data_IF_735110940006
#
_entry.id   IF_735110940006
#
_cell.length_a   1.000
_cell.length_b   1.000
_cell.length_c   1.000
_cell.angle_alpha   90.00
_cell.angle_beta   90.00
_cell.angle_gamma   90.00
#
_symmetry.space_group_name_H-M   'P 1'
#
loop_
_entity.id
_entity.type
_entity.pdbx_description
1 polymer ?
#
# COMPACT_ATOMS: atom_id res chain seq x y z
N UNK A 1 41.25 32.90 36.31
CA UNK A 1 39.67 32.67 36.22
C UNK A 1 39.32 32.65 34.89
N UNK A 2 39.94 33.79 34.53
CA UNK A 2 39.62 34.55 32.99
C UNK A 2 40.42 33.72 31.97
N UNK A 3 41.65 33.60 32.57
CA UNK A 3 42.43 32.22 30.99
C UNK A 3 42.16 31.27 31.26
N UNK A 4 41.28 30.18 32.41
CA UNK A 4 40.70 29.46 32.39
C UNK A 4 39.10 29.10 31.32
N UNK A 5 38.49 29.99 31.49
CA UNK A 5 37.05 30.68 30.27
C UNK A 5 37.27 30.70 28.80
N UNK A 6 38.34 31.52 28.73
CA UNK A 6 39.18 31.30 27.47
C UNK A 6 39.38 30.65 26.51
N UNK A 7 40.09 29.69 27.44
CA UNK A 7 41.04 28.38 27.11
C UNK A 7 39.19 27.35 26.79
N UNK A 8 38.57 27.05 27.64
CA UNK A 8 37.21 26.67 27.19
C UNK A 8 36.32 27.10 26.40
N UNK A 9 36.31 28.10 26.19
CA UNK A 9 35.60 28.66 24.87
C UNK A 9 36.46 28.40 23.24
N UNK A 10 37.83 28.68 23.57
CA UNK A 10 38.62 28.24 21.99
C UNK A 10 38.40 27.19 22.12
N UNK A 11 38.39 25.69 23.11
CA UNK A 11 38.49 24.90 22.76
C UNK A 11 36.82 24.49 22.71
N UNK A 12 35.78 25.18 22.84
CA UNK A 12 34.51 24.93 22.60
C UNK A 12 34.28 25.13 21.04
N UNK A 13 34.88 26.41 20.62
CA UNK A 13 34.46 27.02 19.01
C UNK A 13 35.58 25.75 18.22
N UNK A 14 36.32 25.31 18.71
CA UNK A 14 37.42 24.26 18.10
C UNK A 14 36.39 22.91 17.49
N UNK A 15 36.22 22.47 18.97
CA UNK A 15 35.30 21.82 18.60
C UNK A 15 34.03 21.68 18.11
N UNK A 16 33.64 22.98 17.72
CA UNK A 16 32.11 23.02 17.01
C UNK A 16 32.59 23.25 15.53
N UNK A 17 33.50 24.00 15.15
CA UNK A 17 34.41 23.88 13.92
C UNK A 17 34.65 22.06 13.24
N UNK A 18 35.26 21.94 14.01
CA UNK A 18 35.40 20.07 13.80
C UNK A 18 34.32 19.36 13.58
N UNK A 19 33.40 19.93 14.47
CA UNK A 19 31.99 18.81 13.77
C UNK A 19 31.41 19.38 12.78
N UNK A 20 31.45 20.91 12.42
CA UNK A 20 31.01 21.29 11.13
C UNK A 20 31.75 20.66 9.54
N UNK A 21 33.06 20.81 10.01
CA UNK A 21 33.86 19.53 8.57
C UNK A 21 33.75 18.79 8.93
N UNK A 22 32.91 17.65 9.42
CA UNK A 22 32.81 15.90 9.03
C UNK A 22 31.64 16.05 9.01
N UNK A 23 30.53 16.45 8.75
CA UNK A 23 29.02 16.15 8.48
C UNK A 23 29.13 15.50 6.84
N UNK A 24 29.41 14.30 7.05
CA UNK A 24 29.16 13.44 5.97
C UNK A 24 27.73 14.34 4.82
N UNK A 25 27.82 14.02 3.62
CA UNK A 25 27.20 14.82 2.83
C UNK A 25 25.17 14.15 3.28
N UNK A 26 24.92 14.91 3.92
CA UNK A 26 23.90 14.86 5.16
C UNK A 26 22.38 14.90 4.73
N UNK A 27 22.03 15.24 2.99
CA UNK A 27 21.25 15.13 2.48
C UNK A 27 21.20 13.92 1.41
N UNK A 28 21.99 13.09 1.25
CA UNK A 28 21.68 11.93 0.65
C UNK A 28 21.65 10.63 1.62
N UNK A 29 21.13 11.22 2.71
CA UNK A 29 21.24 9.86 3.86
C UNK A 29 19.92 10.62 4.60
N UNK A 30 19.28 11.61 3.80
CA UNK A 30 17.69 11.51 4.57
C UNK A 30 16.57 11.33 3.50
N UNK A 31 15.57 10.48 4.02
CA UNK A 31 14.40 10.25 3.08
C UNK A 31 13.87 10.88 2.34
N UNK A 32 14.86 11.60 1.73
CA UNK A 32 14.05 12.15 0.44
C UNK A 32 13.63 11.82 -0.72
N UNK A 33 14.04 10.61 -1.21
CA UNK A 33 13.63 9.63 -2.14
C UNK A 33 11.96 9.34 -1.93
N UNK A 34 11.55 8.88 -0.34
CA UNK A 34 10.90 8.79 -0.01
C UNK A 34 9.51 9.61 -0.34
N UNK A 35 9.85 10.95 0.54
CA UNK A 35 9.12 12.23 0.08
C UNK A 35 8.82 12.74 -1.55
N UNK A 36 9.94 12.45 -1.88
CA UNK A 36 9.90 12.68 -3.21
C UNK A 36 8.89 11.97 -4.32
N UNK A 37 8.50 10.51 -3.74
CA UNK A 37 7.85 9.61 -4.45
C UNK A 37 6.40 10.07 -4.37
N UNK A 38 6.33 9.72 -2.39
CA UNK A 38 4.93 10.73 -2.07
C UNK A 38 4.72 12.00 -2.70
N UNK A 39 5.29 12.89 -3.01
CA UNK A 39 4.60 14.27 -3.62
C UNK A 39 4.65 14.27 -5.18
N UNK A 40 5.28 13.59 -5.92
CA UNK A 40 5.11 12.82 -7.21
C UNK A 40 3.81 12.16 -7.68
N UNK A 41 3.60 10.97 -6.45
CA UNK A 41 2.12 10.59 -6.46
C UNK A 41 1.08 10.93 -6.00
N UNK A 42 1.13 12.22 -5.27
CA UNK A 42 -0.05 13.29 -4.40
C UNK A 42 -0.49 14.05 -6.15
N UNK A 43 0.72 14.43 -6.78
CA UNK A 43 0.65 15.77 -8.06
C UNK A 43 -0.02 14.91 -8.84
N UNK A 44 -0.21 13.26 -9.65
CA UNK A 44 -0.25 13.15 -10.31
C UNK A 44 0.66 13.00 -11.35
N UNK A 45 2.05 13.11 -11.29
CA UNK A 45 2.88 13.17 -11.83
C UNK A 45 3.43 12.51 -13.29
N UNK A 46 3.90 12.43 -13.98
CA UNK A 46 4.02 11.75 -15.26
C UNK A 46 5.17 11.06 -15.04
N UNK A 47 6.63 11.71 -14.20
CA UNK A 47 7.91 11.71 -13.83
C UNK A 47 7.90 10.21 -12.81
N UNK A 48 6.91 9.80 -11.96
CA UNK A 48 6.47 8.68 -11.23
C UNK A 48 7.09 7.66 -11.56
N UNK A 49 6.33 7.49 -12.62
CA UNK A 49 6.49 5.71 -13.11
C UNK A 49 7.83 5.49 -13.48
N UNK A 50 8.75 6.48 -14.08
CA UNK A 50 10.52 6.46 -14.51
C UNK A 50 10.95 6.43 -13.75
N UNK A 51 10.82 7.17 -12.39
CA UNK A 51 11.65 7.10 -10.97
C UNK A 51 11.68 5.68 -10.52
N UNK A 52 9.93 5.17 -10.35
CA UNK A 52 9.93 4.14 -9.57
C UNK A 52 11.15 2.75 -10.80
N UNK A 53 10.63 2.41 -11.99
CA UNK A 53 11.38 2.11 -12.67
C UNK A 53 13.00 1.96 -12.35
N UNK A 54 13.35 2.96 -11.87
CA UNK A 54 14.74 2.86 -11.80
C UNK A 54 14.99 2.84 -10.31
N UNK A 55 14.04 3.14 -9.32
CA UNK A 55 14.11 2.24 -8.26
C UNK A 55 14.88 0.80 -8.11
N UNK A 56 13.56 0.73 -8.80
CA UNK A 56 13.37 -1.07 -8.79
C UNK A 56 14.38 -1.95 -9.56
N UNK A 57 14.98 -0.81 -10.66
CA UNK A 57 16.68 -1.31 -11.37
C UNK A 57 17.92 -1.65 -10.34
N UNK A 58 17.15 -0.59 -10.02
CA UNK A 58 19.12 0.03 -8.71
C UNK A 58 19.16 0.00 -7.88
N UNK A 59 18.12 -0.12 -6.53
CA UNK A 59 18.02 -0.22 -5.09
C UNK A 59 17.48 -1.66 -5.07
N UNK A 60 17.29 -2.47 -5.22
CA UNK A 60 17.20 -4.13 -5.17
C UNK A 60 15.79 -4.35 -4.59
N UNK A 61 14.90 -4.05 -4.62
CA UNK A 61 13.26 -5.03 -4.33
C UNK A 61 13.59 -6.41 -3.77
N UNK A 62 13.12 -6.47 -2.98
CA UNK A 62 13.22 -7.71 -1.83
C UNK A 62 11.78 -8.03 -1.97
N UNK A 63 11.10 -9.58 -2.44
CA UNK A 63 10.24 -9.82 -1.90
C UNK A 63 10.52 -11.11 -0.65
N UNK A 64 9.66 -10.57 0.43
CA UNK A 64 9.57 -11.43 1.41
C UNK A 64 8.04 -11.93 2.19
N UNK A 65 7.59 -13.14 2.14
CA UNK A 65 6.51 -13.50 2.57
C UNK A 65 5.09 -12.45 1.99
N UNK A 66 5.26 -12.49 0.40
CA UNK A 66 4.53 -11.71 -0.32
C UNK A 66 4.03 -10.22 -0.03
N UNK A 67 5.27 -9.56 0.49
CA UNK A 67 5.41 -8.16 0.67
C UNK A 67 6.74 -7.68 0.04
N UNK A 68 6.45 -6.72 -0.91
CA UNK A 68 7.68 -6.16 -1.53
C UNK A 68 8.56 -4.75 -0.53
N UNK A 69 9.55 -4.82 -0.41
CA UNK A 69 10.31 -3.67 0.36
C UNK A 69 11.77 -3.34 -0.30
N UNK A 70 12.41 -2.49 0.31
CA UNK A 70 13.75 -1.86 -0.23
C UNK A 70 14.47 -2.12 1.06
N UNK A 71 15.66 -3.44 1.46
CA UNK A 71 16.47 -3.69 2.20
C UNK A 71 16.98 -2.08 2.59
N UNK A 72 17.48 -2.14 3.77
CA UNK A 72 17.87 -0.69 4.43
C UNK A 72 19.33 -0.71 3.52
N UNK A 73 19.75 0.45 3.71
CA UNK A 73 21.34 0.53 3.46
C UNK A 73 21.59 1.94 4.10
N UNK A 74 22.61 1.96 4.58
CA UNK A 74 23.30 3.24 4.78
C UNK A 74 24.01 4.24 4.67
N UNK A 75 24.88 3.23 3.02
CA UNK A 75 25.33 3.92 2.07
C UNK A 75 24.81 5.09 1.11
N UNK A 76 25.74 5.95 1.16
CA UNK A 76 24.79 7.06 0.06
C UNK A 76 25.09 6.53 -0.90
N UNK A 77 26.26 5.97 -1.70
CA UNK A 77 26.74 5.72 -2.74
C UNK A 77 27.51 4.51 -3.13
N UNK A 78 27.73 3.83 -4.19
CA UNK A 78 28.36 2.22 -3.91
C UNK A 78 29.32 3.13 -4.71
N UNK A 79 30.87 2.27 -5.27
CA UNK A 79 31.82 1.63 -5.46
C UNK A 79 32.21 2.60 -6.78
N UNK A 80 30.88 2.36 -7.66
CA UNK A 80 30.81 3.53 -8.68
C UNK A 80 30.19 4.86 -9.00
N UNK A 81 30.07 5.27 -7.89
CA UNK A 81 29.17 6.66 -7.33
C UNK A 81 27.79 6.69 -7.79
N UNK A 82 27.14 5.64 -7.56
CA UNK A 82 25.66 5.56 -7.73
C UNK A 82 24.97 5.57 -6.65
N UNK A 83 23.80 6.47 -6.65
CA UNK A 83 23.33 6.24 -5.24
C UNK A 83 22.47 5.20 -4.59
N UNK A 84 23.10 4.19 -3.73
CA UNK A 84 22.35 3.60 -3.09
C UNK A 84 21.69 3.57 -1.81
N UNK A 85 21.49 4.63 -1.38
CA UNK A 85 20.80 4.57 0.02
C UNK A 85 19.48 4.52 0.03
N UNK A 86 19.55 3.71 0.74
CA UNK A 86 17.59 3.29 1.55
C UNK A 86 17.58 3.45 2.81
N UNK A 87 16.87 4.04 3.73
CA UNK A 87 16.81 4.33 4.98
C UNK A 87 14.75 2.93 5.02
N UNK A 88 14.72 3.11 6.50
CA UNK A 88 13.74 2.05 6.47
C UNK A 88 12.38 2.55 6.32
N UNK A 89 12.43 4.42 6.26
CA UNK A 89 11.00 4.67 5.95
C UNK A 89 10.64 4.70 4.33
N UNK A 90 11.29 4.98 3.89
CA UNK A 90 11.36 4.53 2.06
C UNK A 90 10.99 3.51 1.78
N UNK A 91 12.08 2.54 2.30
CA UNK A 91 11.89 1.17 1.72
C UNK A 91 10.76 0.80 2.24
N UNK A 92 10.42 0.51 3.26
CA UNK A 92 8.87 -0.26 3.67
C UNK A 92 7.82 0.54 3.51
N UNK A 93 7.54 1.81 3.21
CA UNK A 93 6.43 2.52 3.35
C UNK A 93 6.02 3.63 2.41
N UNK A 94 6.91 4.67 2.03
CA UNK A 94 6.90 5.75 0.99
C UNK A 94 6.95 5.00 -0.32
N UNK A 95 8.00 4.09 -0.68
CA UNK A 95 7.60 3.87 -2.21
C UNK A 95 6.28 2.90 -2.42
N UNK A 96 6.11 2.22 -1.15
CA UNK A 96 4.36 1.43 -1.36
C UNK A 96 3.38 2.05 -1.74
N UNK A 97 3.33 3.45 -0.67
CA UNK A 97 2.38 4.44 -0.75
C UNK A 97 2.32 5.05 -2.52
N UNK A 98 3.19 5.76 -2.66
CA UNK A 98 3.43 6.12 -3.86
C UNK A 98 2.80 5.47 -4.74
N UNK A 99 2.85 3.94 -5.28
CA UNK A 99 2.38 3.01 -6.06
C UNK A 99 0.98 2.64 -5.61
N UNK A 100 0.40 2.78 -4.78
CA UNK A 100 -0.88 2.84 -4.27
C UNK A 100 -1.78 3.93 -4.53
N UNK A 101 -0.94 5.15 -4.23
CA UNK A 101 -1.96 6.40 -4.00
C UNK A 101 -2.44 6.81 -5.62
N UNK A 102 -3.44 7.80 -5.38
CA UNK A 102 -3.29 8.47 -6.27
C UNK A 102 -3.62 9.77 -6.09
N UNK A 103 -3.49 10.59 -7.73
CA UNK A 103 -3.65 12.19 -7.69
C UNK A 103 -4.72 12.73 -6.48
N UNK A 104 -4.16 13.48 -6.13
CA UNK A 104 -5.33 14.27 -4.63
C UNK A 104 -5.18 12.55 -3.63
N UNK A 105 -5.13 11.85 -3.44
CA UNK A 105 -5.11 10.34 -2.59
C UNK A 105 -5.43 11.54 -0.75
N UNK A 106 -4.51 12.17 -0.24
CA UNK A 106 -4.65 12.66 0.90
C UNK A 106 -5.70 13.93 0.94
N UNK A 107 -5.94 14.48 0.10
CA UNK A 107 -6.67 15.45 -0.48
C UNK A 107 -8.09 15.31 -0.28
N UNK A 108 -8.17 13.85 -0.89
CA UNK A 108 -9.75 13.22 -1.17
C UNK A 108 -10.11 12.69 -0.06
N UNK A 109 -8.94 11.99 1.05
CA UNK A 109 -9.13 11.65 2.26
C UNK A 109 -9.66 12.84 3.42
N UNK A 110 -8.99 14.05 2.98
CA UNK A 110 -9.14 15.09 3.92
C UNK A 110 -10.23 15.95 3.88
N UNK A 111 -11.14 16.29 2.27
CA UNK A 111 -11.88 17.00 2.14
C UNK A 111 -13.62 15.81 2.15
N UNK A 112 -13.11 14.74 1.94
CA UNK A 112 -14.33 13.49 2.09
C UNK A 112 -13.79 12.52 3.03
N UNK A 113 -13.58 12.56 4.17
CA UNK A 113 -13.92 11.57 4.93
C UNK A 113 -14.67 10.66 5.05
N UNK A 114 -14.15 9.25 5.26
CA UNK A 114 -15.09 8.00 5.48
C UNK A 114 -15.60 8.25 6.85
N UNK A 115 -16.84 8.26 6.74
CA UNK A 115 -18.19 8.57 7.96
C UNK A 115 -18.28 7.27 8.64
N UNK A 116 -18.32 7.29 9.61
CA UNK A 116 -19.16 5.63 10.25
C UNK A 116 -20.40 5.17 9.41
N UNK A 117 -21.38 5.74 9.42
CA UNK A 117 -22.30 5.52 8.38
C UNK A 117 -22.47 5.28 7.18
N UNK A 118 -21.47 5.52 6.38
CA UNK A 118 -20.70 4.82 5.07
C UNK A 118 -19.85 3.92 5.47
N UNK A 119 -19.42 3.73 5.98
CA UNK A 119 -18.44 2.26 6.18
C UNK A 119 -19.17 1.22 6.69
N UNK A 120 -20.47 1.47 7.86
CA UNK A 120 -21.38 0.42 8.57
C UNK A 120 -22.67 -0.09 7.37
N UNK A 121 -23.02 0.79 6.02
CA UNK A 121 -23.81 0.32 5.16
C UNK A 121 -23.34 -0.45 3.88
N UNK A 122 -22.12 -0.90 3.77
CA UNK A 122 -21.57 -1.02 2.53
C UNK A 122 -21.41 -2.33 2.85
N UNK A 123 -21.16 -3.48 1.77
CA UNK A 123 -20.65 -5.14 1.95
C UNK A 123 -19.49 -5.09 2.52
N UNK A 124 -18.92 -6.06 2.71
CA UNK A 124 -17.51 -6.22 3.01
C UNK A 124 -17.41 -7.72 3.10
N UNK A 125 -15.93 -7.98 3.02
CA UNK A 125 -15.77 -9.45 2.57
C UNK A 125 -15.38 -9.89 4.42
N UNK A 126 -15.64 -11.27 4.77
CA UNK A 126 -15.55 -11.51 6.26
C UNK A 126 -14.89 -12.91 5.94
N UNK A 127 -14.20 -13.97 7.23
CA UNK A 127 -13.69 -14.80 7.21
C UNK A 127 -12.74 -15.02 6.20
N UNK A 128 -11.42 -13.96 6.70
CA UNK A 128 -10.20 -14.00 5.56
C UNK A 128 -9.59 -13.22 6.65
N UNK A 129 -7.96 -13.46 7.00
CA UNK A 129 -7.42 -12.56 7.58
C UNK A 129 -5.93 -12.82 6.84
N UNK A 130 -4.91 -11.48 7.28
CA UNK A 130 -3.42 -11.40 6.78
C UNK A 130 -2.62 -12.95 6.61
N UNK A 131 -3.14 -13.95 7.65
CA UNK A 131 -2.65 -15.17 7.57
C UNK A 131 -2.74 -16.28 6.59
N UNK A 132 -3.70 -16.15 5.48
CA UNK A 132 -4.69 -16.63 4.78
C UNK A 132 -3.66 -16.67 3.44
N UNK A 133 -2.63 -15.94 3.33
CA UNK A 133 -1.70 -15.97 2.15
C UNK A 133 -2.59 -15.27 0.64
N UNK A 134 -3.55 -14.71 1.29
CA UNK A 134 -4.12 -14.17 0.05
C UNK A 134 -3.66 -12.66 0.13
N UNK A 135 -3.47 -12.40 -1.87
CA UNK A 135 -3.29 -10.83 -2.08
C UNK A 135 -4.62 -10.69 -2.66
N UNK A 136 -5.72 -9.51 -2.50
CA UNK A 136 -6.61 -8.46 -3.10
C UNK A 136 -5.90 -7.69 -3.47
N UNK A 137 -5.98 -7.66 -4.91
CA UNK A 137 -5.44 -6.83 -5.83
C UNK A 137 -6.32 -5.72 -6.59
N UNK A 138 -7.91 -6.58 -6.23
CA UNK A 138 -9.23 -5.78 -6.41
C UNK A 138 -10.46 -5.27 -5.61
N UNK A 139 -10.84 -4.42 -4.88
CA UNK A 139 -12.03 -4.62 -3.84
C UNK A 139 -12.87 -3.60 -4.64
N UNK A 140 -14.07 -3.71 -4.76
CA UNK A 140 -14.80 -2.70 -5.60
C UNK A 140 -16.02 -2.96 -4.92
N UNK A 141 -17.04 -1.87 -4.74
CA UNK A 141 -18.39 -1.40 -4.55
C UNK A 141 -19.16 -0.66 -4.90
N UNK A 142 -19.89 -0.91 -5.93
CA UNK A 142 -21.26 0.36 -6.50
C UNK A 142 -22.68 -0.30 -6.42
N UNK A 143 -22.57 0.70 -5.42
CA UNK A 143 -24.31 0.81 -4.53
C UNK A 143 -25.38 0.74 -5.76
N UNK A 144 -25.26 1.94 -6.91
CA UNK A 144 -26.06 2.10 -7.97
C UNK A 144 -26.63 1.01 -8.62
N UNK A 145 -25.58 0.08 -9.16
CA UNK A 145 -25.61 -1.02 -9.56
C UNK A 145 -25.64 -2.40 -8.54
N UNK A 146 -25.71 -2.22 -7.30
CA UNK A 146 -25.70 -3.23 -6.64
C UNK A 146 -24.84 -4.70 -6.84
N UNK A 147 -23.30 -3.59 -7.49
CA UNK A 147 -22.28 -4.49 -7.56
C UNK A 147 -21.20 -4.96 -6.47
N UNK A 148 -20.36 -6.20 -6.33
CA UNK A 148 -19.24 -6.15 -5.92
C UNK A 148 -18.63 -6.58 -6.18
N UNK A 149 -17.24 -6.40 -6.35
CA UNK A 149 -16.13 -7.29 -7.59
C UNK A 149 -14.78 -7.28 -6.51
N UNK A 150 -14.65 -8.14 -6.95
CA UNK A 150 -13.26 -8.84 -6.11
C UNK A 150 -12.26 -9.82 -6.59
N UNK A 151 -10.72 -9.43 -6.68
CA UNK A 151 -9.96 -9.96 -7.34
C UNK A 151 -9.05 -10.59 -6.26
N UNK A 152 -8.61 -11.24 -6.56
CA UNK A 152 -7.53 -12.24 -5.53
C UNK A 152 -6.53 -13.16 -6.24
N UNK A 153 -6.07 -13.38 -5.70
CA UNK A 153 -4.67 -14.14 -6.28
C UNK A 153 -3.70 -14.74 -4.64
N UNK A 154 -3.15 -16.05 -4.61
CA UNK A 154 -2.29 -16.29 -3.43
C UNK A 154 -0.86 -15.57 -3.71
N UNK A 155 -0.75 -14.71 -3.24
CA UNK A 155 1.40 -14.32 -3.05
C UNK A 155 2.13 -15.31 -3.36
N UNK A 156 2.36 -17.10 -2.81
CA UNK A 156 3.14 -17.55 -3.24
C UNK A 156 3.13 -18.79 -4.16
N UNK A 157 1.84 -18.58 -4.56
CA UNK A 157 1.52 -19.26 -6.25
C UNK A 157 0.89 -20.41 -5.46
N UNK A 158 0.65 -21.22 -4.55
CA UNK A 158 -0.16 -22.44 -3.78
C UNK A 158 -1.64 -21.76 -4.47
N UNK A 159 -2.57 -23.48 -4.44
CA UNK A 159 -3.51 -23.46 -4.34
C UNK A 159 -4.07 -23.76 -3.14
N UNK A 160 -5.16 -22.81 -2.99
CA UNK A 160 -6.23 -22.60 -1.57
C UNK A 160 -7.71 -22.47 -1.75
N UNK A 161 -8.51 -22.94 -0.83
CA UNK A 161 -9.59 -23.14 -1.14
C UNK A 161 -10.69 -22.13 0.00
N UNK A 162 -10.65 -20.66 -0.34
CA UNK A 162 -11.16 -19.90 0.75
C UNK A 162 -12.16 -19.78 0.46
N UNK A 163 -12.48 -20.07 1.66
CA UNK A 163 -13.98 -19.93 2.52
C UNK A 163 -14.20 -18.04 3.27
N UNK A 164 -15.08 -17.31 2.41
CA UNK A 164 -15.35 -16.08 2.60
C UNK A 164 -16.50 -16.42 3.03
N UNK A 165 -17.23 -14.90 3.39
CA UNK A 165 -18.54 -14.40 3.79
C UNK A 165 -18.45 -12.61 3.43
N UNK A 166 -19.51 -12.65 1.93
CA UNK A 166 -19.82 -10.91 1.43
C UNK A 166 -20.81 -11.13 2.42
N UNK A 167 -20.74 -9.80 3.32
CA UNK A 167 -22.03 -9.30 4.16
C UNK A 167 -22.37 -8.08 4.43
N UNK A 168 -23.75 -7.91 4.75
CA UNK A 168 -24.41 -6.89 4.83
C UNK A 168 -25.03 -6.13 2.95
N UNK A 169 -25.33 -7.35 2.47
CA UNK A 169 -26.13 -7.34 1.03
C UNK A 169 -27.15 -6.20 1.34
N UNK A 170 -27.55 -5.53 0.49
CA UNK A 170 -28.90 -5.18 0.04
C UNK A 170 -30.16 -5.96 -0.26
N UNK A 171 -30.95 -6.00 0.23
CA UNK A 171 -32.35 -6.99 -0.25
C UNK A 171 -32.31 -6.83 -1.96
N UNK A 172 -32.37 -8.45 -2.02
CA UNK A 172 -33.20 -8.38 -3.57
C UNK A 172 -32.04 -9.63 -4.26
N UNK A 173 -32.46 -10.16 -5.15
CA UNK A 173 -31.98 -11.33 -5.88
C UNK A 173 -30.40 -10.62 -6.71
N UNK A 174 -29.06 -11.97 -5.95
CA UNK A 174 -27.97 -12.15 -6.49
C UNK A 174 -27.59 -12.92 -6.85
N UNK A 175 -26.58 -12.36 -8.12
CA UNK A 175 -26.14 -13.42 -9.07
C UNK A 175 -24.70 -13.50 -8.48
N UNK A 176 -24.33 -14.50 -8.44
CA UNK A 176 -22.66 -14.63 -8.11
C UNK A 176 -21.75 -15.28 -8.68
N UNK A 177 -20.46 -14.93 -9.67
CA UNK A 177 -19.67 -15.25 -10.78
C UNK A 177 -18.61 -15.51 -10.19
N UNK A 178 -17.93 -16.55 -10.19
CA UNK A 178 -16.30 -16.65 -10.09
C UNK A 178 -16.00 -16.81 -11.38
N UNK A 179 -14.38 -16.02 -11.98
CA UNK A 179 -13.89 -16.18 -13.09
C UNK A 179 -15.00 -16.21 -14.33
N UNK A 180 -16.21 -15.29 -14.45
CA UNK A 180 -16.92 -14.89 -15.69
C UNK A 180 -18.23 -16.45 -15.60
N UNK A 181 -17.93 -17.31 -14.59
CA UNK A 181 -19.16 -18.38 -14.70
C UNK A 181 -20.08 -18.07 -13.36
N UNK A 182 -21.30 -18.22 -13.73
CA UNK A 182 -22.11 -18.24 -12.89
C UNK A 182 -22.10 -19.28 -11.91
N UNK A 183 -21.99 -19.18 -10.39
CA UNK A 183 -21.97 -20.34 -9.48
C UNK A 183 -22.99 -20.67 -8.54
N UNK A 184 -23.69 -19.41 -8.81
CA UNK A 184 -25.37 -19.58 -7.93
C UNK A 184 -26.25 -18.39 -7.51
N UNK A 185 -27.13 -18.28 -7.71
CA UNK A 185 -28.19 -17.21 -7.15
C UNK A 185 -28.93 -17.49 -5.87
N UNK A 186 -28.94 -15.81 -5.52
CA UNK A 186 -29.22 -16.13 -3.80
C UNK A 186 -29.99 -14.86 -3.42
N UNK A 187 -31.22 -14.98 -2.99
CA UNK A 187 -32.41 -13.93 -2.54
C UNK A 187 -31.70 -13.72 -1.16
N UNK A 188 -31.34 -12.41 -1.22
CA UNK A 188 -30.97 -11.58 0.43
C UNK A 188 -32.21 -10.77 0.71
N UNK A 189 -31.95 -10.96 1.52
CA UNK A 189 -32.58 -9.91 2.59
C UNK A 189 -31.88 -8.85 2.95
N UNK A 190 -32.49 -7.76 3.56
CA UNK A 190 -31.70 -6.59 3.79
C UNK A 190 -30.74 -6.76 5.28
N UNK A 191 -29.22 -6.55 4.57
CA UNK A 191 -28.28 -6.76 5.36
C UNK A 191 -27.98 -8.14 5.30
N UNK A 192 -28.21 -8.95 4.76
CA UNK A 192 -28.05 -10.37 4.45
C UNK A 192 -26.72 -10.88 3.76
N UNK A 193 -26.43 -12.19 3.88
CA UNK A 193 -25.14 -12.55 3.32
C UNK A 193 -25.09 -13.31 2.27
N UNK A 194 -23.68 -13.56 1.97
CA UNK A 194 -23.72 -14.88 1.20
C UNK A 194 -22.46 -15.77 1.19
N UNK A 195 -22.14 -16.83 1.81
CA UNK A 195 -21.35 -17.17 1.88
C UNK A 195 -20.45 -17.73 0.63
N UNK A 196 -18.99 -17.93 0.21
CA UNK A 196 -18.33 -18.11 -0.88
C UNK A 196 -17.74 -19.18 -0.33
N UNK A 197 -17.36 -19.76 -1.88
CA UNK A 197 -16.10 -21.01 -1.33
C UNK A 197 -15.60 -20.79 -2.62
N UNK A 198 -14.14 -20.28 -2.71
CA UNK A 198 -13.44 -19.92 -3.83
C UNK A 198 -12.01 -20.58 -3.82
N UNK A 199 -11.64 -21.02 -5.07
CA UNK A 199 -9.98 -21.89 -5.46
C UNK A 199 -9.32 -20.72 -5.77
N UNK A 200 -8.24 -20.06 -5.06
CA UNK A 200 -7.54 -18.95 -5.72
C UNK A 200 -5.70 -19.63 -5.58
N UNK A 201 -5.53 -19.57 -6.38
CA UNK A 201 -3.69 -19.53 -6.71
C UNK A 201 -2.63 -18.83 -7.56
N UNK A 202 -2.01 -18.94 -8.22
CA UNK A 202 -0.98 -18.29 -8.81
C UNK A 202 -2.14 -17.02 -9.24
N UNK A 203 -2.77 -17.26 -10.48
CA UNK A 203 -3.87 -16.29 -11.36
C UNK A 203 -4.95 -15.91 -10.71
N UNK A 204 -4.59 -14.28 -10.74
CA UNK A 204 -5.56 -13.08 -10.42
C UNK A 204 -7.44 -14.24 -10.31
N UNK A 205 -8.08 -14.44 -9.56
CA UNK A 205 -9.38 -14.86 -9.90
C UNK A 205 -10.68 -13.86 -9.19
N UNK A 206 -11.92 -13.31 -10.40
CA UNK A 206 -12.66 -12.71 -10.53
C UNK A 206 -14.13 -13.01 -9.54
N UNK A 207 -14.44 -12.67 -8.44
CA UNK A 207 -15.59 -12.94 -7.68
C UNK A 207 -16.78 -11.58 -7.97
N UNK A 208 -17.42 -11.48 -8.64
CA UNK A 208 -18.15 -10.49 -9.22
C UNK A 208 -20.06 -11.17 -8.32
N UNK A 209 -20.00 -10.34 -7.71
CA UNK A 209 -21.64 -10.47 -6.81
C UNK A 209 -22.62 -9.17 -7.43
N UNK A 210 -23.53 -9.37 -8.60
CA UNK A 210 -23.92 -8.62 -8.64
C UNK A 210 -26.06 -9.23 -8.31
N UNK A 211 -26.89 -7.50 -7.77
CA UNK A 211 -28.07 -7.75 -7.53
C UNK A 211 -28.85 -7.24 -8.96
N UNK A 212 -29.34 -8.23 -9.30
CA UNK A 212 -30.69 -8.27 -10.56
C UNK A 212 -31.77 -7.60 -10.39
N UNK A 213 -32.01 -7.68 -9.08
CA UNK A 213 -33.08 -6.53 -8.90
C UNK A 213 -33.00 -6.16 -7.41
N UNK A 214 -32.69 -4.90 -6.89
CA UNK A 214 -32.63 -4.20 -6.30
C UNK A 214 -34.34 -3.63 -5.64
N UNK A 215 -34.48 -4.19 -4.44
CA UNK A 215 -36.23 -4.18 -3.80
C UNK A 215 -35.84 -3.18 -2.79
#
# INVERSE_FOLDING_TARGET
MKEALEIAQHTSLEQQAQRSVNKPLSLLTKPILGYTVGWLSELGRKELPGLLDFIDKNLHPTWEKGGLYYPRNDKAMDENLKWTHMDSFTGNAAIGYARLNIEDGMKKIWDHPWTQQQVSSQPWLDGISLADDINFSRGFWDAERGLVIITMRTWDGSSKILKATLRNLSSGSWDVFIDGKQKKKVEVSQGGDIQLEVEVGRVDVDVVARCSKLT
#
